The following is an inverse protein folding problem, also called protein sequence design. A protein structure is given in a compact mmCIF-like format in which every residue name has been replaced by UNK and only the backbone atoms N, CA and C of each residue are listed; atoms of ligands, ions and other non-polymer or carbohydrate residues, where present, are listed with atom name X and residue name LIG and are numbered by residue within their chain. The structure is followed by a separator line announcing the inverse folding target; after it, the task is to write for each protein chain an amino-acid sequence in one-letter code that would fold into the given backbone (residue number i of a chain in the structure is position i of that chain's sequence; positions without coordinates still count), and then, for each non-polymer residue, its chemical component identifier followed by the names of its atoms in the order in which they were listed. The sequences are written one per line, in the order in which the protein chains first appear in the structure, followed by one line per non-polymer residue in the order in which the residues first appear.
data_IF_790090567646
#
_entry.id   IF_790090567646
#
_cell.length_a   1.000
_cell.length_b   1.000
_cell.length_c   1.000
_cell.angle_alpha   90.00
_cell.angle_beta   90.00
_cell.angle_gamma   90.00
#
_symmetry.space_group_name_H-M   'P 1'
#
loop_
_entity.id
_entity.type
_entity.pdbx_description
1 polymer ?
#
# COMPACT_ATOMS: atom_id res chain seq x y z
N UNK A 1 -39.41 4.03 -2.82
CA UNK A 1 -38.75 4.76 -1.64
C UNK A 1 -37.69 4.27 -1.33
N UNK A 2 -36.90 5.26 -1.77
CA UNK A 2 -35.12 5.07 -2.14
C UNK A 2 -34.16 5.12 -0.78
N UNK A 3 -33.75 4.41 -0.17
CA UNK A 3 -33.25 4.73 1.32
C UNK A 3 -31.89 5.06 0.53
N UNK A 4 -31.52 6.50 1.18
CA UNK A 4 -29.93 7.17 1.02
C UNK A 4 -29.57 7.06 1.93
N UNK A 5 -28.67 6.06 2.40
CA UNK A 5 -27.43 5.49 3.16
C UNK A 5 -26.66 6.82 2.89
N UNK A 6 -26.65 7.63 4.14
CA UNK A 6 -25.65 8.93 4.06
C UNK A 6 -24.32 8.07 4.67
N UNK A 7 -23.34 7.80 3.87
CA UNK A 7 -22.37 7.27 4.19
C UNK A 7 -21.50 8.79 5.06
N UNK A 8 -21.81 8.10 6.10
CA UNK A 8 -20.78 9.44 7.31
C UNK A 8 -19.39 8.72 7.05
N UNK A 9 -18.47 9.35 6.07
CA UNK A 9 -17.15 9.51 5.90
C UNK A 9 -16.47 9.35 7.88
N UNK A 10 -15.51 8.02 7.87
CA UNK A 10 -14.81 7.92 8.80
C UNK A 10 -13.71 9.19 8.74
N UNK A 11 -14.02 10.18 9.33
CA UNK A 11 -13.15 11.37 9.63
C UNK A 11 -11.85 10.78 10.45
N UNK A 12 -10.87 10.89 9.26
CA UNK A 12 -9.34 10.62 9.17
C UNK A 12 -8.87 11.43 10.69
N UNK A 13 -9.13 11.01 11.99
CA UNK A 13 -8.37 11.57 12.94
C UNK A 13 -6.98 11.53 12.88
N UNK A 14 -6.50 11.94 12.23
CA UNK A 14 -4.52 12.09 12.31
C UNK A 14 -4.63 13.10 13.75
N UNK A 15 -4.71 12.49 14.93
CA UNK A 15 -4.26 12.33 16.47
C UNK A 15 -2.81 12.55 15.87
N UNK A 16 -2.03 14.49 15.63
CA UNK A 16 -0.79 14.99 15.82
C UNK A 16 -0.81 14.49 17.24
N UNK A 17 0.13 13.60 17.49
CA UNK A 17 0.78 13.22 18.70
C UNK A 17 1.89 14.74 18.93
N UNK A 18 1.65 16.12 18.76
CA UNK A 18 2.82 17.01 18.86
C UNK A 18 3.66 16.99 20.56
N UNK A 19 4.15 15.49 20.18
CA UNK A 19 5.31 15.57 21.68
C UNK A 19 5.91 16.70 21.22
N UNK A 20 6.52 17.60 22.30
CA UNK A 20 7.42 18.61 22.30
C UNK A 20 8.95 17.59 22.88
N UNK A 21 9.10 17.33 21.88
CA UNK A 21 10.63 16.68 22.33
C UNK A 21 11.25 17.75 21.92
N UNK A 22 11.96 18.89 22.02
CA UNK A 22 12.69 19.67 22.73
C UNK A 22 13.32 19.71 23.57
N UNK A 23 13.97 18.85 23.96
CA UNK A 23 15.06 18.71 25.00
C UNK A 23 15.19 20.06 25.34
N UNK A 24 15.66 20.14 26.60
CA UNK A 24 15.83 21.05 27.35
C UNK A 24 17.59 21.43 27.01
N UNK A 25 17.87 22.85 25.87
CA UNK A 25 19.20 23.06 25.17
C UNK A 25 18.94 24.66 25.69
N UNK A 26 19.50 25.23 27.08
CA UNK A 26 19.63 26.72 26.94
C UNK A 26 20.45 26.69 25.60
N UNK A 27 20.12 27.95 24.87
CA UNK A 27 20.92 28.23 23.87
C UNK A 27 22.43 28.46 24.91
N UNK A 28 23.52 27.60 23.50
CA UNK A 28 24.86 28.07 23.80
C UNK A 28 25.24 29.69 23.59
N UNK A 29 25.35 30.09 25.27
CA UNK A 29 25.64 31.86 25.51
C UNK A 29 26.92 32.13 24.73
N UNK A 30 26.73 32.48 23.88
CA UNK A 30 28.31 33.28 22.44
C UNK A 30 28.91 33.79 23.63
N UNK A 31 30.40 33.77 23.54
CA UNK A 31 31.56 33.84 24.20
C UNK A 31 32.59 34.80 24.02
N UNK A 32 33.30 35.95 23.83
CA UNK A 32 34.07 36.55 23.51
C UNK A 32 34.18 37.73 22.74
N UNK A 33 35.17 38.29 21.66
CA UNK A 33 34.83 39.23 20.86
C UNK A 33 33.66 39.09 20.13
N UNK A 34 33.26 40.19 19.23
CA UNK A 34 32.22 39.74 18.34
C UNK A 34 33.06 38.76 17.10
N UNK A 35 34.42 38.29 16.68
CA UNK A 35 34.51 37.80 15.68
C UNK A 35 34.85 36.84 16.10
N UNK A 36 34.65 35.94 17.59
CA UNK A 36 34.53 34.63 18.19
C UNK A 36 33.45 34.59 18.45
N UNK A 37 32.36 35.35 18.29
CA UNK A 37 31.47 34.85 18.59
C UNK A 37 30.46 34.57 16.95
N UNK A 38 30.92 35.13 15.82
CA UNK A 38 30.45 34.88 14.74
C UNK A 38 31.02 33.46 14.21
N UNK A 39 32.27 33.51 14.44
CA UNK A 39 32.74 32.23 14.36
C UNK A 39 31.78 30.96 14.85
N UNK A 40 31.48 31.14 16.13
CA UNK A 40 30.74 30.20 17.08
C UNK A 40 29.43 29.99 16.32
N UNK A 41 28.62 31.03 16.43
CA UNK A 41 27.37 30.95 15.06
C UNK A 41 27.81 30.23 13.97
N UNK A 42 28.98 30.68 12.97
CA UNK A 42 28.95 29.75 12.02
C UNK A 42 29.38 27.99 12.27
N UNK A 43 29.98 27.74 13.01
CA UNK A 43 30.02 26.57 13.57
C UNK A 43 28.71 25.54 14.02
N UNK A 44 27.62 26.86 14.80
CA UNK A 44 26.37 26.08 14.99
C UNK A 44 25.70 25.74 13.69
N UNK A 45 25.50 26.98 12.66
CA UNK A 45 24.86 26.88 11.92
C UNK A 45 25.42 25.47 11.26
N UNK A 46 26.74 25.54 10.91
CA UNK A 46 27.11 24.27 10.15
C UNK A 46 26.64 22.78 10.83
N UNK A 47 26.61 22.67 12.01
CA UNK A 47 26.51 21.79 12.88
C UNK A 47 24.51 21.23 12.54
N UNK A 48 23.72 22.27 12.44
CA UNK A 48 22.30 22.22 12.33
C UNK A 48 22.33 22.03 10.76
N UNK A 49 22.99 22.74 9.89
CA UNK A 49 22.89 21.44 8.27
C UNK A 49 23.23 20.44 8.38
N UNK A 50 24.31 20.05 8.81
CA UNK A 50 24.57 18.84 9.05
C UNK A 50 23.44 17.67 9.30
N UNK A 51 23.26 18.25 10.82
CA UNK A 51 22.01 17.58 11.17
C UNK A 51 20.61 17.09 10.61
N UNK A 52 20.14 18.67 9.95
CA UNK A 52 18.81 18.66 9.13
C UNK A 52 18.77 17.63 8.32
N UNK A 53 20.34 18.21 7.24
CA UNK A 53 20.60 16.84 6.26
C UNK A 53 20.64 15.22 6.33
N UNK A 54 21.42 15.00 7.70
CA UNK A 54 21.49 13.74 7.90
C UNK A 54 19.74 13.11 7.94
N UNK A 55 19.06 13.99 8.86
CA UNK A 55 17.42 13.34 9.46
C UNK A 55 16.45 13.78 8.02
N UNK A 56 16.74 14.32 6.75
CA UNK A 56 16.35 14.05 5.69
C UNK A 56 16.47 12.88 4.98
N UNK A 57 18.00 12.76 5.18
CA UNK A 57 18.15 11.32 4.41
C UNK A 57 17.58 10.37 5.14
N UNK A 58 17.60 9.74 6.48
CA UNK A 58 16.94 8.78 7.07
C UNK A 58 15.57 8.83 6.69
N UNK A 59 14.68 10.37 6.63
CA UNK A 59 13.38 10.44 6.01
C UNK A 59 13.18 9.71 4.63
N UNK A 60 13.76 10.03 3.77
CA UNK A 60 14.07 9.50 2.68
C UNK A 60 14.41 8.11 1.95
N UNK A 61 14.90 7.41 3.43
CA UNK A 61 15.36 6.08 3.28
C UNK A 61 14.57 5.10 3.40
N UNK A 62 13.61 5.81 5.34
CA UNK A 62 12.56 5.24 5.87
C UNK A 62 11.25 5.61 4.81
N UNK A 63 10.96 6.17 3.69
CA UNK A 63 9.66 6.64 2.83
C UNK A 63 10.20 5.29 1.55
N UNK A 64 11.29 5.15 0.77
CA UNK A 64 12.18 4.90 0.10
C UNK A 64 11.74 2.94 0.69
N UNK A 65 11.91 2.53 1.53
CA UNK A 65 11.77 1.19 2.47
C UNK A 65 9.93 0.93 2.34
N UNK A 66 9.29 1.96 2.81
CA UNK A 66 7.93 1.58 3.10
C UNK A 66 7.16 1.65 1.55
N UNK A 67 7.90 2.36 0.76
CA UNK A 67 6.77 2.22 -0.99
C UNK A 67 7.45 1.12 -1.32
N UNK A 68 9.09 0.75 -1.32
CA UNK A 68 9.08 -0.67 -1.66
C UNK A 68 8.37 -2.02 -1.38
N UNK A 69 7.79 -1.48 0.53
CA UNK A 69 7.15 -3.00 0.67
C UNK A 69 5.81 -2.63 0.29
N UNK A 70 5.09 -1.53 0.05
CA UNK A 70 3.62 -1.35 -0.30
C UNK A 70 3.55 -1.94 -1.39
N UNK A 71 4.70 -1.48 -2.76
CA UNK A 71 4.74 -1.97 -3.94
C UNK A 71 4.92 -3.97 -3.55
N UNK A 72 5.51 -4.26 -3.13
CA UNK A 72 6.03 -5.55 -2.83
C UNK A 72 4.33 -6.61 -2.51
N UNK A 73 3.43 -5.95 -1.61
CA UNK A 73 2.79 -6.05 -0.92
C UNK A 73 1.51 -6.24 -2.03
N UNK A 74 1.24 -5.02 -2.73
CA UNK A 74 0.49 -4.73 -4.12
C UNK A 74 0.81 -5.89 -5.28
N UNK A 75 1.76 -6.68 -5.11
CA UNK A 75 2.10 -7.51 -5.86
C UNK A 75 1.86 -8.94 -5.99
N UNK A 76 1.85 -9.16 -4.69
CA UNK A 76 1.67 -10.29 -4.20
C UNK A 76 0.01 -10.44 -3.73
N UNK A 77 -1.02 -9.34 -3.82
CA UNK A 77 -2.55 -9.19 -3.97
C UNK A 77 -2.79 -9.36 -5.35
N UNK A 78 -2.39 -8.94 -6.49
CA UNK A 78 -2.05 -8.88 -7.82
C UNK A 78 -2.14 -10.38 -7.99
N UNK A 79 -1.12 -11.53 -7.79
CA UNK A 79 -0.42 -12.68 -8.00
C UNK A 79 -1.78 -13.40 -7.75
N UNK A 80 -2.13 -13.21 -6.20
CA UNK A 80 -3.81 -14.52 -5.39
C UNK A 80 -4.75 -13.89 -6.49
N UNK A 81 -4.89 -12.70 -6.73
CA UNK A 81 -6.06 -12.50 -7.28
C UNK A 81 -6.13 -13.36 -9.34
N UNK A 82 -5.20 -13.17 -9.43
CA UNK A 82 -4.64 -13.65 -10.96
C UNK A 82 -4.90 -15.31 -10.77
N UNK A 83 -4.51 -15.96 -9.63
CA UNK A 83 -4.77 -17.41 -9.77
C UNK A 83 -5.74 -17.78 -9.32
N UNK A 84 -6.58 -17.14 -8.11
CA UNK A 84 -8.24 -16.97 -8.24
C UNK A 84 -9.24 -16.78 -9.66
N UNK A 85 -8.98 -15.97 -9.94
CA UNK A 85 -9.72 -16.08 -11.62
C UNK A 85 -9.33 -17.08 -12.23
N UNK A 86 -7.70 -17.75 -12.81
CA UNK A 86 -7.47 -18.92 -13.23
C UNK A 86 -8.14 -20.04 -12.84
N UNK A 87 -8.55 -20.25 -11.30
CA UNK A 87 -9.01 -21.48 -10.79
C UNK A 87 -10.39 -21.63 -11.03
N UNK A 88 -11.06 -20.02 -10.87
CA UNK A 88 -12.79 -20.40 -11.23
C UNK A 88 -12.89 -20.10 -12.50
N UNK A 89 -12.22 -19.66 -13.54
CA UNK A 89 -11.97 -20.37 -15.30
C UNK A 89 -11.53 -21.22 -15.23
N UNK A 90 -11.45 -22.07 -14.91
CA UNK A 90 -10.77 -23.50 -14.96
C UNK A 90 -12.15 -24.38 -14.50
N UNK A 91 -12.84 -23.84 -13.49
CA UNK A 91 -13.89 -25.05 -12.73
C UNK A 91 -15.13 -24.84 -13.42
N UNK A 92 -15.37 -23.21 -14.05
CA UNK A 92 -16.37 -22.89 -15.01
C UNK A 92 -16.23 -23.97 -16.63
N UNK A 93 -15.11 -24.02 -17.02
CA UNK A 93 -14.57 -24.42 -18.08
C UNK A 93 -14.72 -25.61 -18.11
N UNK A 94 -14.66 -26.18 -16.81
CA UNK A 94 -15.19 -28.08 -16.51
C UNK A 94 -16.53 -28.20 -16.34
N UNK A 95 -17.06 -27.30 -16.04
CA UNK A 95 -18.66 -27.55 -16.03
C UNK A 95 -19.24 -27.51 -17.05
N UNK A 96 -18.71 -26.57 -18.11
CA UNK A 96 -19.20 -26.33 -19.04
C UNK A 96 -18.91 -27.81 -20.07
N UNK A 97 -18.09 -28.51 -20.14
CA UNK A 97 -17.63 -29.46 -20.54
C UNK A 97 -18.65 -30.74 -20.40
N UNK A 98 -19.04 -31.38 -18.80
CA UNK A 98 -19.51 -31.80 -18.15
C UNK A 98 -20.94 -31.65 -18.92
N UNK A 99 -21.57 -30.59 -18.59
CA UNK A 99 -22.63 -30.29 -19.28
C UNK A 99 -23.26 -30.35 -20.87
N UNK A 100 -22.29 -30.51 -21.57
CA UNK A 100 -21.96 -30.27 -22.99
C UNK A 100 -21.90 -31.99 -23.38
N UNK A 101 -21.03 -32.71 -22.71
CA UNK A 101 -20.83 -33.92 -22.67
C UNK A 101 -22.46 -34.42 -22.33
N UNK A 102 -23.30 -34.11 -21.40
CA UNK A 102 -24.56 -34.61 -20.90
C UNK A 102 -25.08 -34.38 -22.17
N UNK A 103 -25.30 -33.15 -22.58
CA UNK A 103 -26.22 -32.89 -23.86
C UNK A 103 -26.08 -33.84 -24.91
N UNK A 104 -24.94 -34.04 -25.52
CA UNK A 104 -24.31 -35.12 -26.73
C UNK A 104 -24.82 -36.61 -26.08
N UNK A 105 -24.89 -36.83 -24.92
CA UNK A 105 -25.17 -38.42 -24.45
C UNK A 105 -26.86 -38.59 -25.14
N UNK A 106 -27.53 -37.26 -24.48
CA UNK A 106 -29.20 -37.16 -24.15
C UNK A 106 -29.44 -36.96 -25.79
N UNK A 107 -29.02 -36.51 -26.58
CA UNK A 107 -28.82 -36.02 -28.03
C UNK A 107 -29.01 -37.66 -28.70
N UNK A 108 -27.83 -38.24 -28.65
CA UNK A 108 -27.29 -39.58 -29.20
C UNK A 108 -28.45 -40.34 -28.66
N UNK A 109 -29.17 -40.95 -27.76
CA UNK A 109 -30.14 -41.42 -27.30
C UNK A 109 -31.28 -41.58 -27.75
N UNK A 110 -31.73 -39.77 -27.81
CA UNK A 110 -32.90 -39.29 -28.87
C UNK A 110 -33.14 -39.85 -29.90
N UNK A 111 -31.97 -39.87 -30.57
CA UNK A 111 -31.33 -40.31 -31.95
C UNK A 111 -31.52 -41.99 -32.49
N UNK A 112 -31.08 -42.38 -31.32
CA UNK A 112 -30.91 -43.70 -31.08
C UNK A 112 -32.71 -44.43 -31.39
N UNK A 113 -33.53 -43.73 -30.10
CA UNK A 113 -34.56 -44.36 -30.26
C UNK A 113 -35.38 -44.24 -31.36
N UNK A 114 -35.17 -42.34 -32.23
CA UNK A 114 -36.21 -42.55 -33.27
C UNK A 114 -36.06 -43.11 -34.18
N UNK A 115 -34.27 -44.13 -34.12
CA UNK A 115 -34.17 -44.77 -35.49
C UNK A 115 -34.96 -46.20 -35.77
N UNK A 116 -34.72 -46.76 -34.25
CA UNK A 116 -35.64 -48.22 -33.86
C UNK A 116 -36.98 -48.12 -33.77
N UNK A 117 -38.32 -46.86 -34.50
CA UNK A 117 -39.13 -47.30 -34.26
C UNK A 117 -39.63 -46.58 -35.60
#
# INVERSE_FOLDING_TARGET
MKKVILYALPSLMLAILFSPAFADETPAQLTGTPAEQIQQLNAQIQSQLQEMQTKQQQQLDALNTQLQNQIKQAQSQLQEQIQTVNSQTQDQIKQVQATLQEQIKQVQQQALQKANQ
#
